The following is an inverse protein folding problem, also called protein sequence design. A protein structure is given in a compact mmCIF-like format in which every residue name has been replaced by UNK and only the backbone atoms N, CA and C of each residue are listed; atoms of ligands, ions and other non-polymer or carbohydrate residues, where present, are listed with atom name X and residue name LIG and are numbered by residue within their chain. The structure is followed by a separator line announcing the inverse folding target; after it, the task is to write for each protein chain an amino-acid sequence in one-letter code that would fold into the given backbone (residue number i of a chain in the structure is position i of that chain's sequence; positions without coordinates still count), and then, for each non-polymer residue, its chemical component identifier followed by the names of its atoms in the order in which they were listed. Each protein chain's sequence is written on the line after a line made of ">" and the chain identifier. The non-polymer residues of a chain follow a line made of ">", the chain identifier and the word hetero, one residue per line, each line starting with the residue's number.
data_IF_941865323636
#
_entry.id   IF_941865323636
#
_cell.length_a   1.000
_cell.length_b   1.000
_cell.length_c   1.000
_cell.angle_alpha   90.00
_cell.angle_beta   90.00
_cell.angle_gamma   90.00
#
_symmetry.space_group_name_H-M   'P 1'
#
loop_
_entity.id
_entity.type
_entity.pdbx_description
1 polymer ?
#
# COMPACT_ATOMS: atom_id res chain seq x y z
N UNK A 1 11.63 6.42 25.48
CA UNK A 1 10.78 6.77 24.48
C UNK A 1 10.03 5.87 24.34
N UNK A 2 8.92 5.37 24.69
CA UNK A 2 8.13 3.93 23.87
C UNK A 2 7.64 4.12 22.55
N UNK A 3 8.22 3.82 21.74
CA UNK A 3 7.69 3.94 20.19
C UNK A 3 6.54 3.66 19.96
N UNK A 4 5.57 4.85 19.81
CA UNK A 4 4.05 4.22 19.83
C UNK A 4 3.89 3.46 18.32
N UNK A 5 2.88 2.37 18.38
CA UNK A 5 2.62 1.43 17.20
C UNK A 5 2.25 2.71 15.98
N UNK A 6 2.63 2.22 14.90
CA UNK A 6 2.80 2.41 13.52
C UNK A 6 1.41 1.87 12.68
N UNK A 7 0.65 1.37 13.45
CA UNK A 7 -0.77 0.39 12.72
C UNK A 7 -1.63 1.01 13.72
N UNK A 8 -2.41 1.02 12.87
CA UNK A 8 -4.19 1.07 13.35
C UNK A 8 -5.17 -0.10 12.76
N UNK A 9 -5.85 -0.43 13.61
CA UNK A 9 -6.40 -1.87 13.88
C UNK A 9 -7.91 -1.00 13.08
N UNK A 10 -8.83 -1.71 12.29
CA UNK A 10 -10.41 -0.89 12.03
C UNK A 10 -10.79 -2.62 12.01
N UNK A 11 -12.42 -2.74 12.86
CA UNK A 11 -12.56 -3.65 12.90
C UNK A 11 -12.21 -5.27 13.74
N UNK A 12 -12.94 -5.91 13.83
CA UNK A 12 -12.74 -7.20 14.77
C UNK A 12 -11.75 -8.33 14.45
N UNK A 13 -10.56 -8.22 14.59
CA UNK A 13 -9.43 -8.38 14.40
C UNK A 13 -8.79 -9.46 14.98
N UNK A 14 -9.61 -9.69 16.30
CA UNK A 14 -9.34 -11.04 17.14
C UNK A 14 -10.04 -12.33 16.78
N UNK A 15 -11.06 -12.05 16.11
CA UNK A 15 -11.81 -13.59 15.34
C UNK A 15 -11.09 -13.22 14.27
N UNK A 16 -10.50 -12.75 12.88
CA UNK A 16 -10.98 -12.66 11.88
C UNK A 16 -9.15 -13.43 11.68
N UNK A 17 -9.60 -14.63 10.46
CA UNK A 17 -8.08 -15.30 9.89
C UNK A 17 -7.52 -14.41 8.83
N UNK A 18 -7.46 -13.72 8.32
CA UNK A 18 -7.08 -12.59 7.64
C UNK A 18 -7.30 -11.30 7.14
N UNK A 19 -6.94 -10.40 7.28
CA UNK A 19 -6.88 -8.88 7.11
C UNK A 19 -6.24 -7.74 5.86
N UNK A 20 -6.56 -6.83 5.88
CA UNK A 20 -6.42 -6.13 4.97
C UNK A 20 -5.26 -5.33 5.14
N UNK A 21 -4.01 -4.53 4.79
CA UNK A 21 -3.21 -4.13 5.27
C UNK A 21 -2.88 -2.92 4.00
N UNK A 22 -3.43 -1.66 4.76
CA UNK A 22 -3.09 -0.69 4.22
C UNK A 22 -1.66 0.45 4.41
N UNK A 23 -1.29 0.43 3.19
CA UNK A 23 0.42 1.32 3.01
C UNK A 23 0.35 2.54 2.55
N UNK A 24 0.41 3.69 3.41
CA UNK A 24 -0.04 4.99 2.67
C UNK A 24 0.94 5.75 1.38
N UNK A 25 0.07 6.04 0.89
CA UNK A 25 0.93 6.81 -0.27
C UNK A 25 1.87 8.09 0.57
N UNK A 26 2.20 8.74 -0.69
CA UNK A 26 3.32 9.29 -0.11
C UNK A 26 2.30 10.80 -0.21
N UNK A 27 2.96 12.00 0.91
CA UNK A 27 2.35 12.84 1.49
C UNK A 27 0.72 12.72 2.34
N UNK A 28 0.67 11.14 2.92
CA UNK A 28 -0.63 11.02 3.65
C UNK A 28 0.07 11.32 5.25
N UNK A 29 -0.80 12.42 6.08
CA UNK A 29 -0.50 12.68 7.84
C UNK A 29 -0.81 11.44 8.10
N UNK A 30 -2.36 10.66 8.13
CA UNK A 30 -2.81 9.55 8.15
C UNK A 30 -3.39 8.71 7.11
N UNK A 31 -4.08 7.63 7.77
CA UNK A 31 -4.07 6.61 6.44
C UNK A 31 -5.42 7.35 5.81
N UNK A 32 -5.18 7.33 4.02
CA UNK A 32 -6.56 7.62 3.36
C UNK A 32 -7.17 6.81 3.05
N UNK A 33 -7.17 5.72 4.12
CA UNK A 33 -7.64 4.88 3.50
C UNK A 33 -8.98 3.93 4.26
N UNK A 34 -9.47 4.93 5.91
CA UNK A 34 -10.32 4.68 6.74
C UNK A 34 -11.97 4.78 6.03
N UNK A 35 -12.05 5.10 5.27
CA UNK A 35 -13.55 4.92 4.36
C UNK A 35 -13.45 4.03 3.51
N UNK A 36 -12.26 3.31 3.09
CA UNK A 36 -12.14 2.00 2.49
C UNK A 36 -12.41 0.80 3.14
N UNK A 37 -11.34 1.03 4.38
CA UNK A 37 -11.22 -0.27 4.98
C UNK A 37 -13.11 -0.59 6.01
N UNK A 38 -14.38 0.98 5.82
CA UNK A 38 -15.25 0.35 6.48
C UNK A 38 -16.28 -0.02 5.75
N UNK A 39 -15.49 -0.04 4.44
CA UNK A 39 -16.83 -0.55 3.50
C UNK A 39 -16.59 -2.10 3.23
N UNK A 40 -15.48 -2.31 3.76
CA UNK A 40 -14.84 -3.78 3.48
C UNK A 40 -15.96 -4.94 4.18
N UNK A 41 -16.29 -6.30 4.17
CA UNK A 41 -17.29 -7.06 4.54
C UNK A 41 -17.41 -7.82 6.16
N UNK A 42 -17.61 -7.60 6.88
CA UNK A 42 -17.86 -8.41 8.42
C UNK A 42 -16.59 -9.17 8.30
N UNK A 43 -15.60 -9.29 9.29
CA UNK A 43 -15.04 -10.42 9.03
C UNK A 43 -13.66 -10.38 8.62
N UNK A 44 -13.56 -8.91 7.37
CA UNK A 44 -12.24 -8.92 7.30
C UNK A 44 -12.02 -7.40 7.32
N UNK A 45 -11.18 -7.40 8.69
CA UNK A 45 -10.88 -5.94 9.16
C UNK A 45 -9.46 -5.17 8.09
N UNK A 46 -9.55 -4.47 8.58
CA UNK A 46 -8.27 -3.48 8.06
C UNK A 46 -7.60 -3.06 9.00
N UNK A 47 -6.20 -3.28 8.68
CA UNK A 47 -4.76 -2.49 9.18
C UNK A 47 -4.61 -1.39 8.57
N UNK A 48 -4.08 0.06 9.13
CA UNK A 48 -3.74 1.19 8.59
C UNK A 48 -2.43 1.48 9.26
N UNK A 49 -1.19 1.69 8.07
CA UNK A 49 -0.05 1.52 8.08
C UNK A 49 0.15 3.08 7.94
N UNK A 50 1.16 3.74 8.94
CA UNK A 50 1.05 5.04 9.57
C UNK A 50 2.76 5.37 9.61
N UNK A 51 2.97 6.52 9.16
CA UNK A 51 4.37 7.14 8.72
C UNK A 51 4.98 7.80 9.95
N UNK A 52 6.17 6.95 10.53
CA UNK A 52 6.58 8.18 11.25
C UNK A 52 6.91 10.20 10.88
N UNK A 53 7.29 10.39 12.05
CA UNK A 53 6.98 11.97 11.76
C UNK A 53 5.81 12.99 11.49
N UNK A 54 5.05 12.04 11.41
CA UNK A 54 3.35 12.55 10.90
C UNK A 54 2.20 12.07 12.07
N UNK A 55 1.24 12.67 11.96
CA UNK A 55 -0.19 12.34 12.47
C UNK A 55 0.18 11.75 13.90
N UNK A 56 -0.04 10.51 14.64
CA UNK A 56 -0.19 10.53 16.02
C UNK A 56 1.38 9.94 16.38
N UNK A 57 2.32 10.52 15.17
CA UNK A 57 3.64 9.70 15.54
C UNK A 57 4.45 11.15 14.89
N UNK A 58 4.22 12.08 15.14
CA UNK A 58 4.58 13.39 15.04
C UNK A 58 6.13 13.65 15.30
N UNK A 59 6.15 13.25 17.14
CA UNK A 59 7.64 13.48 17.31
C UNK A 59 8.61 12.02 17.14
N UNK A 60 8.04 11.04 16.51
CA UNK A 60 8.99 10.16 15.75
C UNK A 60 9.70 10.76 14.72
N UNK A 61 11.31 10.36 14.55
CA UNK A 61 11.86 10.14 13.29
C UNK A 61 11.48 9.68 12.44
N UNK A 62 11.45 10.66 11.18
CA UNK A 62 11.13 10.19 10.45
C UNK A 62 11.62 8.70 9.33
N UNK A 63 11.36 8.06 8.75
CA UNK A 63 11.49 7.16 7.58
C UNK A 63 12.06 7.59 6.69
N UNK A 64 13.97 7.20 6.77
CA UNK A 64 14.90 7.39 5.78
C UNK A 64 14.55 6.50 4.40
N UNK A 65 13.59 5.55 4.19
CA UNK A 65 13.54 4.74 3.01
C UNK A 65 12.58 3.79 2.93
N UNK A 66 12.12 3.54 1.63
CA UNK A 66 11.15 2.22 1.61
C UNK A 66 11.44 1.31 2.52
N UNK A 67 12.52 0.50 2.54
CA UNK A 67 12.72 -0.31 3.68
C UNK A 67 12.54 -0.26 5.00
N UNK A 68 13.33 0.87 5.46
CA UNK A 68 13.33 1.11 6.81
C UNK A 68 11.60 1.18 7.35
N UNK A 69 10.64 1.94 6.35
CA UNK A 69 8.92 1.39 7.08
C UNK A 69 8.93 -0.11 6.94
N UNK A 70 9.17 -0.56 5.70
CA UNK A 70 8.60 -1.89 5.77
C UNK A 70 9.19 -2.96 6.63
N UNK A 71 10.44 -2.83 7.18
CA UNK A 71 11.02 -3.13 8.47
C UNK A 71 10.63 -3.02 9.68
N UNK A 72 10.12 -1.70 10.10
CA UNK A 72 8.84 -1.87 10.82
C UNK A 72 7.78 -2.04 11.18
N UNK A 73 6.83 -1.90 9.99
CA UNK A 73 5.38 -2.73 10.15
C UNK A 73 5.47 -3.77 10.05
N UNK A 74 6.65 -4.30 9.42
CA UNK A 74 6.50 -6.20 9.37
C UNK A 74 6.80 -6.28 10.71
N UNK A 75 8.19 -6.05 12.11
CA UNK A 75 7.98 -6.39 12.88
C UNK A 75 6.77 -6.05 13.96
N UNK A 76 5.61 -4.95 13.65
CA UNK A 76 4.32 -4.64 14.54
C UNK A 76 3.62 -5.68 13.88
N UNK A 77 2.94 -5.99 12.69
CA UNK A 77 2.29 -7.11 11.88
C UNK A 77 2.54 -8.10 12.21
N UNK A 78 3.97 -8.65 13.02
CA UNK A 78 3.93 -10.25 13.06
C UNK A 78 3.61 -10.47 14.72
N UNK A 79 4.12 -9.18 15.23
CA UNK A 79 2.70 -9.08 16.79
C UNK A 79 1.55 -9.25 16.59
N UNK A 80 1.27 -8.61 16.31
CA UNK A 80 -0.43 -8.05 16.22
C UNK A 80 -1.35 -9.07 15.74
N UNK A 81 -0.29 -9.58 14.39
CA UNK A 81 -1.19 -10.69 13.74
C UNK A 81 -0.36 -11.69 12.79
N UNK A 82 0.39 -12.82 14.57
CA UNK A 82 1.24 -13.64 14.01
C UNK A 82 0.06 -15.03 13.53
N UNK A 83 0.15 -15.59 12.72
CA UNK A 83 -0.11 -16.74 11.83
C UNK A 83 -1.25 -16.09 10.78
N UNK A 84 -1.55 -14.96 10.83
CA UNK A 84 -2.68 -13.97 9.90
C UNK A 84 -2.48 -14.60 8.15
N UNK A 85 -3.32 -14.39 7.46
CA UNK A 85 -3.46 -13.94 5.91
C UNK A 85 -3.52 -12.57 6.08
N UNK A 86 -2.45 -12.25 5.35
CA UNK A 86 -2.59 -10.90 5.25
C UNK A 86 -2.33 -10.34 3.59
N UNK A 87 -3.37 -9.50 3.00
CA UNK A 87 -3.83 -8.76 2.41
C UNK A 87 -3.22 -7.18 2.02
N UNK A 88 -2.00 -7.17 1.28
CA UNK A 88 -1.15 -5.99 1.39
C UNK A 88 -2.11 -5.42 0.23
N UNK A 89 -2.13 -4.00 0.30
CA UNK A 89 -2.70 -2.73 -0.55
C UNK A 89 -2.33 -1.63 -0.29
N UNK A 90 -1.58 -1.41 -1.71
CA UNK A 90 -0.59 0.15 -1.50
C UNK A 90 -0.61 0.58 -3.19
N UNK A 91 -1.05 2.40 -2.13
CA UNK A 91 -1.83 2.63 -3.84
C UNK A 91 -0.32 3.98 -3.99
N UNK A 92 0.22 3.97 -5.21
CA UNK A 92 0.87 4.80 -5.59
C UNK A 92 2.71 4.75 -4.62
N UNK A 93 3.72 5.73 -4.17
CA UNK A 93 4.59 4.91 -2.67
C UNK A 93 4.10 3.81 -2.05
N UNK A 94 3.04 3.96 -1.73
CA UNK A 94 2.56 2.59 -1.18
C UNK A 94 2.59 1.13 -1.63
N UNK A 95 2.98 1.36 -2.59
CA UNK A 95 2.84 0.07 -3.33
C UNK A 95 4.10 -0.89 -3.17
N UNK A 96 5.54 0.11 -3.17
CA UNK A 96 6.75 -0.13 -2.70
C UNK A 96 7.05 -0.63 -1.73
N UNK A 97 6.02 0.17 -0.45
CA UNK A 97 6.03 -0.21 0.85
C UNK A 97 5.43 -1.66 0.99
N UNK A 98 3.90 -1.91 0.23
CA UNK A 98 3.38 -2.91 0.31
C UNK A 98 4.40 -4.09 -0.30
N UNK A 99 5.40 -3.76 -1.42
CA UNK A 99 6.46 -5.07 -2.18
C UNK A 99 7.50 -5.03 -0.91
N UNK A 100 8.04 -4.22 -0.32
CA UNK A 100 9.11 -4.50 0.43
C UNK A 100 8.35 -4.94 1.96
N UNK A 101 7.07 -4.60 2.48
CA UNK A 101 6.68 -5.89 3.51
C UNK A 101 6.07 -6.93 2.81
N UNK A 102 5.53 -7.17 1.58
CA UNK A 102 5.70 -8.54 1.15
C UNK A 102 6.76 -8.93 1.25
N UNK A 103 8.01 -8.63 0.94
CA UNK A 103 9.09 -9.86 0.78
C UNK A 103 9.76 -10.04 2.62
N UNK A 104 9.42 -8.75 3.23
CA UNK A 104 10.00 -9.08 4.35
C UNK A 104 9.47 -11.00 4.72
N UNK A 105 7.63 -11.18 5.18
CA UNK A 105 7.41 -12.35 5.13
C UNK A 105 7.40 -13.46 4.19
N UNK A 106 8.00 -13.11 2.93
CA UNK A 106 8.68 -14.30 1.88
C UNK A 106 9.37 -14.96 2.70
N UNK A 107 10.55 -13.63 3.33
CA UNK A 107 11.85 -14.46 3.89
C UNK A 107 11.70 -14.87 5.67
N UNK A 108 10.91 -14.48 6.34
CA UNK A 108 10.46 -14.52 7.41
C UNK A 108 8.89 -14.75 7.75
N UNK A 109 8.13 -16.01 7.17
CA UNK A 109 6.50 -16.38 7.47
C UNK A 109 5.74 -16.44 8.55
N UNK A 110 6.31 -15.34 9.78
CA UNK A 110 5.22 -15.10 10.43
C UNK A 110 3.98 -14.90 9.88
N UNK A 111 3.82 -14.25 9.64
CA UNK A 111 2.01 -14.25 8.61
C UNK A 111 2.50 -14.80 6.91
N UNK A 112 1.15 -15.09 6.52
CA UNK A 112 1.16 -15.11 5.21
C UNK A 112 0.63 -14.26 4.03
N UNK A 113 1.70 -13.87 2.93
CA UNK A 113 1.06 -12.94 1.78
C UNK A 113 0.17 -13.59 1.44
N UNK A 114 -0.95 -13.19 1.30
CA UNK A 114 -2.45 -14.03 0.73
C UNK A 114 -3.14 -13.33 -0.51
N UNK A 115 -2.13 -11.81 -0.79
CA UNK A 115 -2.01 -10.93 -2.20
C UNK A 115 -1.57 -9.89 -1.89
N UNK A 116 -1.13 -9.40 -3.02
CA UNK A 116 -0.26 -7.75 -2.90
C UNK A 116 -0.92 -7.22 -3.99
N UNK A 117 -1.75 -6.20 -3.69
CA UNK A 117 -2.32 -5.11 -4.64
C UNK A 117 -1.74 -3.81 -4.45
N UNK A 118 -1.22 -3.89 -5.71
CA UNK A 118 -0.36 -2.17 -6.53
C UNK A 118 -1.65 -1.42 -6.71
N UNK A 119 -1.84 -0.32 -6.74
CA UNK A 119 -2.54 1.03 -7.29
C UNK A 119 -1.60 1.65 -7.74
N UNK A 120 -2.19 2.39 -8.62
CA UNK A 120 -1.50 3.37 -9.51
C UNK A 120 0.03 3.84 -9.12
N UNK A 121 0.70 2.51 -9.51
CA UNK A 121 2.14 3.10 -9.28
C UNK A 121 3.01 1.95 -10.21
N UNK A 122 4.21 2.76 -10.64
CA UNK A 122 4.90 2.06 -11.71
C UNK A 122 5.77 0.61 -11.25
N UNK A 123 6.37 -0.08 -11.85
CA UNK A 123 6.99 -1.08 -11.11
C UNK A 123 8.58 -0.31 -10.36
N UNK A 124 8.89 -1.45 -9.25
CA UNK A 124 9.64 -0.89 -8.90
C UNK A 124 11.38 -0.93 -9.45
N UNK A 125 11.42 -1.16 -10.68
CA UNK A 125 12.65 -0.59 -11.02
C UNK A 125 12.27 0.70 -11.54
N UNK A 126 11.38 1.75 -12.01
CA UNK A 126 11.31 2.47 -12.57
C UNK A 126 11.68 3.88 -11.67
N UNK A 127 12.60 4.66 -11.89
CA UNK A 127 13.09 5.74 -11.58
C UNK A 127 12.24 6.75 -12.17
N UNK A 128 11.72 7.69 -11.07
CA UNK A 128 10.34 8.94 -11.44
C UNK A 128 11.13 10.18 -12.34
N UNK A 129 10.72 10.37 -13.36
CA UNK A 129 11.59 11.53 -13.38
C UNK A 129 11.26 13.04 -12.49
N UNK A 130 12.44 13.78 -12.33
CA UNK A 130 12.11 15.22 -11.48
C UNK A 130 11.52 15.82 -11.83
N UNK A 131 10.98 16.09 -12.93
CA UNK A 131 9.88 17.12 -13.47
C UNK A 131 8.24 16.22 -12.64
N UNK A 132 8.13 15.16 -13.03
CA UNK A 132 7.04 14.28 -12.39
C UNK A 132 6.81 14.57 -11.18
N UNK A 133 8.35 14.51 -10.08
CA UNK A 133 7.79 14.49 -9.04
C UNK A 133 7.45 16.19 -8.81
N UNK A 134 7.88 17.25 -9.31
CA UNK A 134 7.60 18.81 -9.13
C UNK A 134 6.25 18.53 -9.37
N UNK A 135 5.27 18.24 -10.48
CA UNK A 135 4.14 17.91 -11.00
C UNK A 135 3.16 17.57 -10.10
N UNK A 136 3.83 16.46 -9.40
CA UNK A 136 2.89 15.81 -8.31
C UNK A 136 2.60 16.74 -7.11
N UNK A 137 3.82 17.25 -7.04
CA UNK A 137 4.07 18.07 -5.97
C UNK A 137 2.96 19.46 -6.06
N UNK A 138 3.22 19.80 -7.26
CA UNK A 138 2.23 21.09 -7.36
C UNK A 138 0.76 20.66 -7.74
N UNK A 139 0.39 20.11 -7.72
CA UNK A 139 -1.14 19.21 -7.64
C UNK A 139 -1.70 19.00 -6.66
N UNK A 140 -0.68 18.41 -5.44
CA UNK A 140 -1.15 18.19 -4.61
C UNK A 140 -1.38 19.66 -3.50
N UNK A 141 -0.52 20.38 -3.45
CA UNK A 141 -0.79 21.67 -3.20
C UNK A 141 -1.87 22.34 -3.97
N UNK A 142 -2.29 22.42 -4.96
CA UNK A 142 -3.20 23.12 -5.10
C UNK A 142 -4.71 22.00 -4.92
N UNK A 143 -4.94 21.20 -4.47
CA UNK A 143 -5.85 20.40 -4.37
C UNK A 143 -6.31 20.72 -2.43
N UNK A 144 -5.28 20.92 -1.73
CA UNK A 144 -5.23 21.19 -0.45
C UNK A 144 -5.81 22.40 0.06
N UNK A 145 -5.39 23.39 -0.41
CA UNK A 145 -5.75 24.98 -0.39
C UNK A 145 -4.25 25.13 -0.10
N UNK A 146 -4.86 26.89 0.63
CA UNK A 146 -3.55 27.77 1.10
C UNK A 146 -3.53 27.88 2.50
N UNK A 147 -3.83 26.87 3.61
CA UNK A 147 -4.05 27.03 4.73
C UNK A 147 -2.69 27.13 5.53
N UNK A 148 -2.38 27.54 6.26
CA UNK A 148 -1.31 27.54 7.12
C UNK A 148 -0.58 26.57 7.20
N UNK A 149 -0.41 25.52 7.37
CA UNK A 149 0.15 23.86 7.65
C UNK A 149 1.35 23.81 5.82
N UNK A 150 1.08 25.02 5.30
CA UNK A 150 1.42 24.10 4.04
C UNK A 150 2.71 23.79 3.83
N UNK A 151 3.83 24.07 4.59
CA UNK A 151 4.93 24.29 4.39
C UNK A 151 5.40 23.05 5.03
N UNK A 152 4.84 22.84 6.86
CA UNK A 152 4.92 21.07 6.68
C UNK A 152 4.34 19.93 5.93
N UNK A 153 3.49 20.35 5.11
CA UNK A 153 3.38 19.28 4.34
C UNK A 153 3.43 18.96 2.83
N UNK A 154 4.43 20.09 2.36
CA UNK A 154 5.61 20.00 1.46
C UNK A 154 6.46 19.87 1.88
N UNK A 155 7.52 19.86 3.07
CA UNK A 155 8.35 19.40 3.06
C UNK A 155 8.41 17.62 3.48
N UNK A 156 6.88 17.03 4.26
CA UNK A 156 6.47 15.45 3.72
C UNK A 156 6.61 14.83 2.42
N UNK A 157 5.71 15.58 1.57
CA UNK A 157 5.70 15.15 0.19
C UNK A 157 7.26 15.06 -0.37
N UNK A 158 8.25 16.06 0.08
CA UNK A 158 9.62 16.59 -0.68
C UNK A 158 10.11 14.96 -0.34
N UNK A 159 10.09 14.37 0.92
CA UNK A 159 10.89 13.85 1.56
C UNK A 159 10.15 11.77 1.25
N UNK A 160 8.91 12.14 1.03
CA UNK A 160 8.25 10.79 0.31
C UNK A 160 8.97 10.65 -1.08
N UNK A 161 8.63 11.30 -1.79
CA UNK A 161 9.31 11.47 -3.34
C UNK A 161 10.62 11.16 -3.14
N UNK A 162 11.20 11.75 -2.54
CA UNK A 162 12.94 11.49 -2.39
C UNK A 162 13.25 10.12 -2.41
N UNK A 163 12.26 9.50 -0.96
CA UNK A 163 12.09 7.72 -0.53
C UNK A 163 12.12 7.06 -1.70
N UNK A 164 10.77 7.35 -2.52
CA UNK A 164 10.67 6.91 -3.78
C UNK A 164 11.56 6.68 -5.00
N UNK A 165 12.64 7.77 -5.03
CA UNK A 165 13.54 8.22 -6.02
C UNK A 165 14.68 7.68 -5.87
N UNK A 166 14.88 7.06 -4.67
CA UNK A 166 16.26 6.79 -4.28
C UNK A 166 16.20 4.97 -4.08
N UNK A 167 14.73 4.80 -4.08
CA UNK A 167 14.23 3.16 -3.93
C UNK A 167 15.01 2.18 -5.09
N UNK A 168 15.81 1.67 -4.64
CA UNK A 168 16.25 0.36 -6.07
C UNK A 168 15.75 -0.76 -5.60
N UNK A 169 15.27 -1.80 -6.49
CA UNK A 169 14.84 -3.06 -6.17
C UNK A 169 16.23 -4.17 -6.07
N UNK A 170 16.51 -4.91 -5.43
CA UNK A 170 17.65 -5.72 -5.01
C UNK A 170 17.35 -7.22 -5.38
N UNK A 171 15.95 -7.46 -5.31
CA UNK A 171 15.93 -9.21 -4.98
C UNK A 171 15.49 -10.07 -6.27
N UNK A 172 14.88 -11.47 -6.13
CA UNK A 172 14.18 -12.14 -7.04
C UNK A 172 12.67 -11.94 -7.18
N UNK A 173 12.47 -12.06 -8.21
CA UNK A 173 10.77 -11.73 -8.29
C UNK A 173 10.58 -12.41 -6.80
N UNK A 174 9.05 -11.46 -6.35
CA UNK A 174 8.08 -12.53 -5.23
C UNK A 174 6.88 -13.26 -5.53
N UNK A 175 6.92 -14.67 -5.37
CA UNK A 175 6.01 -15.35 -5.65
C UNK A 175 4.57 -15.81 -4.97
N UNK A 176 4.01 -14.34 -4.94
CA UNK A 176 2.59 -14.06 -4.25
C UNK A 176 1.80 -13.72 -5.13
N UNK A 177 0.21 -13.77 -4.72
CA UNK A 177 -0.71 -13.35 -5.69
C UNK A 177 -0.84 -11.91 -6.02
N UNK A 178 -0.80 -11.63 -7.68
CA UNK A 178 -0.57 -10.19 -7.58
C UNK A 178 -1.90 -9.41 -8.32
N UNK A 179 -2.97 -8.48 -7.69
CA UNK A 179 -3.57 -7.66 -8.05
C UNK A 179 -3.13 -6.56 -8.21
N UNK A 180 -3.17 -5.84 -9.60
CA UNK A 180 -2.93 -4.25 -10.39
C UNK A 180 -4.42 -3.55 -10.59
N UNK A 181 -4.64 -2.13 -9.77
CA UNK A 181 -5.59 -1.28 -10.02
C UNK A 181 -5.06 -0.24 -10.38
N UNK A 182 -5.77 0.87 -11.41
CA UNK A 182 -5.79 2.03 -11.53
C UNK A 182 -6.58 3.05 -12.39
N UNK A 183 -6.88 4.26 -12.36
CA UNK A 183 -7.52 5.33 -12.59
C UNK A 183 -7.20 5.25 -14.17
N UNK A 184 -8.44 5.15 -15.17
CA UNK A 184 -8.52 5.49 -16.40
C UNK A 184 -7.83 6.44 -17.13
N UNK A 185 -8.21 7.73 -16.29
CA UNK A 185 -7.50 8.97 -16.57
C UNK A 185 -6.44 9.53 -15.48
N UNK A 186 -5.71 8.50 -15.40
CA UNK A 186 -4.55 8.70 -14.24
C UNK A 186 -3.30 9.65 -15.70
N UNK A 187 -2.78 10.37 -15.03
CA UNK A 187 -1.65 10.86 -15.73
C UNK A 187 -0.20 10.54 -15.12
N UNK A 188 -0.07 10.10 -14.21
CA UNK A 188 1.06 9.56 -14.01
C UNK A 188 1.36 8.53 -14.30
N UNK A 189 0.48 7.17 -14.26
CA UNK A 189 0.81 5.79 -14.61
C UNK A 189 -0.18 5.52 -15.17
N UNK A 190 -0.04 5.15 -16.45
CA UNK A 190 -1.41 4.64 -17.22
C UNK A 190 -1.56 3.30 -16.98
N UNK A 191 -2.92 2.36 -17.13
CA UNK A 191 -3.69 0.94 -17.36
C UNK A 191 -2.00 0.48 -17.67
N UNK A 192 -1.83 1.05 -19.04
CA UNK A 192 -0.89 0.33 -19.67
C UNK A 192 0.47 -0.57 -19.49
N UNK A 193 1.19 0.55 -18.36
CA UNK A 193 1.96 0.39 -18.24
C UNK A 193 1.99 -0.37 -16.65
N UNK A 194 0.93 -0.85 -16.18
CA UNK A 194 1.06 -1.61 -14.58
C UNK A 194 1.82 -2.85 -15.29
N UNK A 195 1.40 -3.86 -16.27
CA UNK A 195 1.57 -5.39 -16.42
C UNK A 195 3.27 -5.58 -15.98
N UNK A 196 4.16 -4.87 -16.28
CA UNK A 196 5.50 -4.62 -15.83
C UNK A 196 5.84 -4.67 -14.05
N UNK A 197 5.20 -5.00 -13.16
CA UNK A 197 4.78 -5.29 -12.44
C UNK A 197 5.14 -6.81 -12.05
N UNK A 198 4.57 -7.47 -13.09
CA UNK A 198 5.03 -8.92 -13.74
C UNK A 198 6.10 -9.32 -13.64
N UNK A 199 6.88 -8.75 -13.73
CA UNK A 199 8.87 -8.69 -13.80
C UNK A 199 9.19 -8.72 -12.18
N UNK A 200 8.33 -8.37 -11.51
CA UNK A 200 9.39 -8.07 -9.87
C UNK A 200 7.93 -8.95 -9.14
N UNK A 201 6.88 -9.33 -9.20
CA UNK A 201 5.52 -10.22 -8.78
C UNK A 201 5.29 -11.44 -9.37
N UNK A 202 5.62 -12.46 -9.46
CA UNK A 202 5.57 -13.52 -10.83
C UNK A 202 4.87 -14.75 -10.05
N UNK A 203 4.24 -14.37 -8.77
CA UNK A 203 2.47 -15.39 -8.62
C UNK A 203 1.79 -15.15 -9.51
N UNK A 204 0.45 -15.74 -8.95
CA UNK A 204 -0.46 -15.81 -9.99
C UNK A 204 -0.90 -14.40 -9.81
N UNK A 205 -1.35 -14.01 -11.36
CA UNK A 205 -1.28 -12.93 -11.38
C UNK A 205 -3.85 -12.79 -11.61
N UNK A 206 -4.08 -11.75 -10.63
CA UNK A 206 -5.30 -11.88 -10.26
C UNK A 206 -6.54 -10.90 -10.96
N UNK A 207 -5.81 -9.76 -11.96
CA UNK A 207 -6.08 -9.13 -13.26
C UNK A 207 -5.63 -8.03 -12.61
N UNK A 208 -6.23 -6.95 -13.58
CA UNK A 208 -6.12 -5.29 -13.45
C UNK A 208 -7.19 -4.48 -13.81
N UNK A 209 -7.56 -4.23 -12.58
CA UNK A 209 -8.83 -3.36 -12.47
C UNK A 209 -8.33 -1.82 -12.98
N UNK A 210 -9.59 -1.32 -13.83
CA UNK A 210 -9.50 0.20 -13.97
C UNK A 210 -10.72 0.68 -13.68
N UNK A 211 -10.79 2.01 -13.20
CA UNK A 211 -11.75 2.71 -12.23
C UNK A 211 -11.46 4.08 -12.80
N UNK A 212 -12.70 4.78 -12.57
CA UNK A 212 -13.31 5.88 -13.63
C UNK A 212 -12.30 7.42 -12.75
N UNK A 213 -11.97 8.10 -13.45
CA UNK A 213 -10.92 9.13 -12.57
C UNK A 213 -9.55 9.05 -12.87
N UNK A 214 -9.00 9.98 -12.39
CA UNK A 214 -7.11 10.19 -12.24
C UNK A 214 -6.54 9.48 -10.83
N UNK A 215 -5.43 9.88 -10.50
CA UNK A 215 -4.18 8.99 -9.92
C UNK A 215 -5.50 8.47 -8.68
N UNK A 216 -5.82 9.50 -7.81
CA UNK A 216 -6.38 9.36 -6.65
C UNK A 216 -8.07 8.71 -6.98
N UNK A 217 -8.55 8.48 -7.68
CA UNK A 217 -9.38 7.22 -7.91
C UNK A 217 -10.43 6.87 -6.72
N UNK A 218 -10.03 6.26 -5.90
CA UNK A 218 -10.18 5.62 -4.82
C UNK A 218 -10.78 6.88 -3.49
N UNK A 219 -10.19 7.87 -3.32
CA UNK A 219 -10.70 8.57 -2.34
C UNK A 219 -12.64 9.60 -2.97
N UNK A 220 -12.55 9.74 -4.18
CA UNK A 220 -13.75 10.14 -4.81
C UNK A 220 -14.98 8.59 -4.80
N UNK A 221 -14.73 7.70 -5.28
CA UNK A 221 -15.69 6.32 -5.31
C UNK A 221 -14.71 5.13 -4.76
N UNK A 222 -14.76 5.18 -3.34
CA UNK A 222 -14.09 3.70 -2.67
C UNK A 222 -15.13 2.47 -2.50
N UNK A 223 -16.58 2.94 -3.11
CA UNK A 223 -17.57 1.71 -3.27
C UNK A 223 -16.53 0.29 -3.92
N UNK A 224 -16.45 1.02 -5.43
CA UNK A 224 -16.07 0.01 -6.49
C UNK A 224 -14.59 -0.69 -5.78
N UNK A 225 -13.75 -0.11 -5.66
CA UNK A 225 -12.41 -0.69 -5.12
C UNK A 225 -12.69 -1.39 -3.80
N UNK A 226 -13.20 -1.33 -2.63
CA UNK A 226 -14.09 -2.27 -1.66
C UNK A 226 -14.06 -3.65 -2.51
N UNK A 227 -15.24 -3.44 -3.35
CA UNK A 227 -15.61 -4.90 -3.51
C UNK A 227 -14.80 -5.12 -4.86
N UNK A 228 -13.62 -4.80 -5.05
CA UNK A 228 -12.61 -5.18 -5.93
C UNK A 228 -11.58 -6.16 -5.02
N UNK A 229 -11.32 -5.35 -4.09
CA UNK A 229 -10.23 -5.96 -2.68
C UNK A 229 -11.37 -7.15 -2.13
N UNK A 230 -12.66 -7.22 -1.59
CA UNK A 230 -13.44 -8.18 -1.46
C UNK A 230 -13.14 -9.44 -2.38
N UNK A 231 -13.54 -9.17 -3.75
CA UNK A 231 -13.30 -10.56 -5.20
C UNK A 231 -11.64 -10.51 -5.04
N UNK A 232 -11.08 -10.22 -4.90
CA UNK A 232 -9.15 -10.21 -4.68
C UNK A 232 -9.18 -11.56 -3.48
N UNK A 233 -9.63 -11.61 -2.23
CA UNK A 233 -9.50 -11.73 -1.12
C UNK A 233 -10.15 -13.41 -1.37
N UNK A 234 -11.64 -13.29 -1.62
CA UNK A 234 -12.51 -14.41 -2.15
C UNK A 234 -11.43 -15.53 -3.24
N UNK A 235 -11.00 -14.88 -4.19
CA UNK A 235 -10.06 -15.46 -5.03
C UNK A 235 -8.67 -16.01 -4.79
N UNK A 236 -8.23 -15.30 -3.75
CA UNK A 236 -7.29 -16.16 -2.85
C UNK A 236 -7.68 -17.28 -1.76
N UNK A 237 -8.57 -16.68 -0.93
CA UNK A 237 -8.75 -17.64 -0.47
C UNK A 237 -9.41 -19.38 -1.38
N UNK A 238 -9.92 -19.52 -2.39
CA UNK A 238 -10.38 -20.61 -3.16
C UNK A 238 -9.29 -21.20 -3.35
N UNK A 239 -8.10 -20.68 -3.93
CA UNK A 239 -6.93 -21.14 -4.29
C UNK A 239 -6.47 -22.02 -3.05
N UNK A 240 -6.38 -21.46 -2.24
CA UNK A 240 -5.51 -22.08 -0.61
C UNK A 240 -6.13 -23.69 -0.80
N UNK A 241 -7.24 -23.99 -0.51
CA UNK A 241 -8.58 -25.05 -0.45
C UNK A 241 -7.95 -26.16 -1.31
N UNK A 242 -7.87 -25.48 -2.74
CA UNK A 242 -7.64 -26.82 -3.95
C UNK A 242 -6.24 -27.47 -4.02
N UNK A 243 -5.13 -25.92 -3.21
CA UNK A 243 -3.59 -26.64 -2.68
C UNK A 243 -3.69 -27.99 -1.66
N UNK A 244 -4.30 -28.02 -1.14
CA UNK A 244 -4.34 -29.13 -0.09
C UNK A 244 -5.17 -30.49 0.19
N UNK A 245 -5.76 -30.36 -1.11
CA UNK A 245 -6.25 -31.84 -1.73
C UNK A 245 -5.87 -33.22 -2.52
N UNK A 246 -4.26 -32.72 -2.50
CA UNK A 246 -3.35 -33.47 -3.33
C UNK A 246 -2.29 -33.41 -2.72
#
# INVERSE_FOLDING_TARGET
>A
MTSGRSIVLQGDIERAEEAVVFLPPAGSVTSPYFPLGGLLPPGLPAVHCELPGRGRLVDERPVGSVREAADRWSGELARALPGRRLHLFGHSLGSLFAYETAARFTADPVCRIASLTVSAAREPGHTPRAAIGAAFAALSRQRRGTDADGDADGDRLATDLRIRREYRPHREPLAVPLALLCGRDDTFVRPEEMPAWREFVTGRFLGLFTFDGGHDYYLARPDPVASVIERITETSRNSTRTGSEK
#
